data_IF_870056062720
#
_entry.id   IF_870056062720
#
_cell.length_a   1.000
_cell.length_b   1.000
_cell.length_c   1.000
_cell.angle_alpha   90.00
_cell.angle_beta   90.00
_cell.angle_gamma   90.00
#
_symmetry.space_group_name_H-M   'P 1'
#
loop_
_entity.id
_entity.type
_entity.pdbx_description
1 polymer ?
#
# COMPACT_ATOMS: atom_id res chain seq x y z
N UNK A 1 71.41 -2.21 10.61
CA UNK A 1 70.19 -0.73 11.47
C UNK A 1 69.33 -0.86 10.14
N UNK A 2 68.29 -1.25 10.22
CA UNK A 2 67.13 -1.17 8.88
C UNK A 2 65.87 -0.66 9.56
N UNK A 3 65.07 0.34 9.56
CA UNK A 3 63.58 0.54 9.98
C UNK A 3 62.79 0.11 9.20
N UNK A 4 61.87 -0.80 9.62
CA UNK A 4 61.05 -1.04 8.61
C UNK A 4 59.94 0.32 8.61
N UNK A 5 59.15 0.65 7.76
CA UNK A 5 57.95 1.53 8.38
C UNK A 5 56.93 0.54 7.42
N UNK A 6 55.47 0.14 8.46
CA UNK A 6 54.71 -0.47 8.32
C UNK A 6 53.52 0.76 7.80
N UNK A 7 52.96 0.86 6.82
CA UNK A 7 52.40 1.64 6.22
C UNK A 7 50.85 0.89 6.15
N UNK A 8 50.20 1.61 7.44
CA UNK A 8 48.81 0.78 7.55
C UNK A 8 48.01 2.12 6.47
N UNK A 9 47.25 1.21 5.39
CA UNK A 9 46.05 1.35 4.56
C UNK A 9 44.76 1.59 5.64
N UNK A 10 44.33 2.58 6.33
CA UNK A 10 43.16 2.83 6.67
C UNK A 10 42.18 2.87 5.42
N UNK A 11 40.89 1.97 5.35
CA UNK A 11 40.31 1.89 4.65
C UNK A 11 38.93 2.78 5.12
N UNK A 12 38.99 3.99 4.50
CA UNK A 12 37.90 4.86 4.58
C UNK A 12 36.60 3.96 3.76
N UNK A 13 35.99 3.10 4.52
CA UNK A 13 34.36 2.06 4.20
C UNK A 13 33.44 3.59 3.87
N UNK A 14 32.71 4.41 3.45
CA UNK A 14 31.91 4.97 2.94
C UNK A 14 30.47 4.55 3.61
N UNK A 15 30.29 5.12 5.35
CA UNK A 15 29.17 4.95 5.58
C UNK A 15 27.97 5.90 4.93
N UNK A 16 27.40 4.79 4.17
CA UNK A 16 25.70 5.34 3.88
C UNK A 16 24.69 4.92 5.21
N UNK A 17 24.77 6.10 6.06
CA UNK A 17 23.70 6.07 6.84
C UNK A 17 22.20 6.54 6.51
N UNK A 18 21.16 5.46 6.23
CA UNK A 18 19.71 5.46 6.35
C UNK A 18 19.88 6.84 7.19
N UNK A 19 18.88 8.04 7.43
CA UNK A 19 19.07 8.73 8.15
C UNK A 19 18.20 8.50 9.59
N UNK A 20 19.28 7.52 10.30
CA UNK A 20 18.73 7.62 12.13
C UNK A 20 18.37 9.41 12.01
N UNK A 21 17.03 9.25 12.98
CA UNK A 21 16.87 10.82 13.49
C UNK A 21 17.91 11.39 14.34
N UNK A 22 19.24 11.86 13.80
CA UNK A 22 20.12 12.39 14.40
C UNK A 22 19.53 13.87 14.51
N UNK A 23 19.35 14.38 15.37
CA UNK A 23 19.99 15.80 15.84
C UNK A 23 21.03 16.52 15.51
N UNK A 24 20.92 16.59 14.30
CA UNK A 24 21.72 17.65 12.93
C UNK A 24 21.12 18.24 12.67
N UNK A 25 21.15 19.96 12.76
CA UNK A 25 20.41 20.55 11.42
C UNK A 25 20.71 20.43 10.00
N UNK A 26 19.99 20.04 9.57
CA UNK A 26 20.12 19.60 8.08
C UNK A 26 19.11 21.16 7.47
N UNK A 27 19.54 21.88 6.89
CA UNK A 27 18.57 23.17 7.02
C UNK A 27 17.43 22.96 5.86
N UNK A 28 16.25 23.30 6.33
CA UNK A 28 15.02 22.89 5.15
C UNK A 28 15.48 23.20 3.84
N UNK A 29 15.06 22.33 3.20
CA UNK A 29 15.10 22.48 1.56
C UNK A 29 14.09 22.50 0.45
N UNK A 30 14.03 23.62 0.25
CA UNK A 30 12.84 23.97 -0.68
C UNK A 30 12.42 22.95 -1.59
N UNK A 31 13.62 22.66 -2.43
CA UNK A 31 13.11 21.45 -3.37
C UNK A 31 12.29 20.63 -3.03
N UNK A 32 13.02 19.85 -1.84
CA UNK A 32 12.24 18.69 -1.59
C UNK A 32 10.86 19.15 -0.35
N UNK A 33 10.55 20.13 -0.52
CA UNK A 33 9.46 20.27 0.51
C UNK A 33 8.23 20.35 -0.77
N UNK A 34 9.14 21.40 -1.85
CA UNK A 34 7.73 21.34 -3.10
C UNK A 34 7.38 20.01 -3.58
N UNK A 35 8.68 19.16 -3.69
CA UNK A 35 8.30 17.63 -3.94
C UNK A 35 7.50 17.35 -3.13
N UNK A 36 7.70 17.39 -2.00
CA UNK A 36 6.50 16.30 -0.83
C UNK A 36 5.31 16.79 -1.31
N UNK A 37 5.16 18.55 -0.95
CA UNK A 37 3.99 18.86 -1.37
C UNK A 37 3.15 18.44 -2.26
N UNK A 38 3.98 18.65 -3.39
CA UNK A 38 3.13 17.79 -5.09
C UNK A 38 3.18 16.23 -4.38
N UNK A 39 3.85 15.83 -4.14
CA UNK A 39 3.50 14.24 -4.05
C UNK A 39 2.29 13.78 -2.84
N UNK A 40 2.48 14.74 -2.10
CA UNK A 40 0.84 14.39 -0.82
C UNK A 40 -0.36 14.92 -1.74
N UNK A 41 -0.38 15.77 -2.80
CA UNK A 41 -1.38 16.36 -3.93
C UNK A 41 -1.66 14.73 -4.52
N UNK A 42 -0.53 14.31 -5.57
CA UNK A 42 -0.65 13.17 -5.68
C UNK A 42 -1.37 11.85 -5.76
N UNK A 43 -1.19 11.57 -4.11
CA UNK A 43 -0.95 10.39 -3.39
C UNK A 43 -2.97 10.85 -2.72
N UNK A 44 -3.10 11.66 -2.61
CA UNK A 44 -4.47 12.19 -1.95
C UNK A 44 -5.52 11.88 -3.61
N UNK A 45 -4.96 12.23 -4.47
CA UNK A 45 -5.51 12.22 -5.77
C UNK A 45 -5.74 10.84 -6.10
N UNK A 46 -4.62 10.08 -6.33
CA UNK A 46 -4.96 8.66 -6.52
C UNK A 46 -6.28 8.04 -5.75
N UNK A 47 -6.14 8.42 -4.23
CA UNK A 47 -7.30 7.66 -3.71
C UNK A 47 -8.69 8.33 -3.79
N UNK A 48 -8.77 9.76 -4.00
CA UNK A 48 -9.97 9.95 -4.02
C UNK A 48 -11.05 10.13 -4.77
N UNK A 49 -10.26 10.25 -6.67
CA UNK A 49 -10.34 10.42 -7.82
C UNK A 49 -10.33 8.97 -8.23
N UNK A 50 -8.88 8.50 -7.53
CA UNK A 50 -8.17 7.75 -9.25
C UNK A 50 -8.84 6.44 -8.35
N UNK A 51 -9.15 5.52 -7.12
CA UNK A 51 -9.44 4.32 -6.62
C UNK A 51 -10.86 4.12 -6.63
N UNK A 52 -11.43 5.43 -6.12
CA UNK A 52 -13.22 5.51 -6.23
C UNK A 52 -13.38 5.20 -7.32
N UNK A 53 -13.14 5.98 -8.35
CA UNK A 53 -13.13 5.76 -10.03
C UNK A 53 -13.26 4.58 -10.21
N UNK A 54 -11.91 4.27 -9.94
CA UNK A 54 -11.60 2.63 -10.55
C UNK A 54 -12.25 1.42 -10.21
N UNK A 55 -12.66 1.37 -8.83
CA UNK A 55 -13.33 0.65 -7.51
C UNK A 55 -15.07 1.33 -8.27
N UNK A 56 -15.26 1.96 -8.28
CA UNK A 56 -16.84 2.36 -8.76
C UNK A 56 -17.02 2.15 -9.97
N UNK A 57 -16.30 2.29 -10.88
CA UNK A 57 -16.48 1.19 -12.15
C UNK A 57 -16.89 0.09 -11.89
N UNK A 58 -15.79 -0.62 -11.27
CA UNK A 58 -16.00 -2.31 -11.54
C UNK A 58 -17.23 -2.92 -10.58
N UNK A 59 -17.71 -2.34 -9.73
CA UNK A 59 -18.86 -2.60 -8.75
C UNK A 59 -20.55 -2.72 -9.93
N UNK A 60 -21.33 -3.33 -9.45
CA UNK A 60 -22.54 -2.86 -10.39
C UNK A 60 -23.16 -1.58 -10.14
N UNK A 61 -23.78 -1.49 -11.30
CA UNK A 61 -24.38 -0.08 -10.88
C UNK A 61 -24.92 0.76 -9.79
N UNK A 62 -25.75 0.09 -9.44
CA UNK A 62 -26.70 0.40 -7.95
C UNK A 62 -25.89 0.12 -6.75
N UNK A 63 -24.76 0.59 -7.04
CA UNK A 63 -23.03 0.22 -5.51
C UNK A 63 -22.19 1.12 -6.18
N UNK A 64 -22.62 2.23 -7.06
CA UNK A 64 -21.33 3.29 -7.49
C UNK A 64 -20.83 3.68 -5.99
N UNK A 65 -22.30 4.68 -5.83
CA UNK A 65 -22.15 5.60 -4.92
C UNK A 65 -21.58 5.52 -3.99
N UNK A 66 -21.99 4.35 -3.23
CA UNK A 66 -21.98 3.35 -2.13
C UNK A 66 -20.45 3.40 -2.00
N UNK A 67 -19.65 3.14 -3.29
CA UNK A 67 -17.93 2.83 -3.10
C UNK A 67 -17.54 3.97 -3.37
N UNK A 68 -17.84 5.34 -3.75
CA UNK A 68 -17.34 6.11 -3.97
C UNK A 68 -17.29 6.84 -2.19
N UNK A 69 -18.69 6.52 -1.84
CA UNK A 69 -19.39 7.42 -0.34
C UNK A 69 -18.02 6.46 0.59
N UNK A 70 -17.43 5.62 0.65
CA UNK A 70 -17.06 4.81 1.29
C UNK A 70 -15.36 5.44 1.07
N UNK A 71 -15.29 5.39 0.22
CA UNK A 71 -13.70 6.31 0.03
C UNK A 71 -13.34 7.20 0.44
N UNK A 72 -14.16 8.72 0.30
CA UNK A 72 -14.47 9.61 0.94
C UNK A 72 -14.63 9.52 2.06
N UNK A 73 -15.91 9.07 3.45
CA UNK A 73 -15.65 9.01 4.15
C UNK A 73 -14.35 8.30 5.17
N UNK A 74 -13.70 7.73 4.49
CA UNK A 74 -12.53 6.80 5.00
C UNK A 74 -11.67 7.63 5.05
N UNK A 75 -11.34 8.89 4.09
CA UNK A 75 -10.52 9.90 3.98
C UNK A 75 -10.69 11.08 4.77
N UNK A 76 -12.11 11.50 4.98
CA UNK A 76 -12.01 12.38 6.46
C UNK A 76 -11.62 11.81 7.84
N UNK A 77 -12.76 10.53 7.63
CA UNK A 77 -12.44 9.79 9.49
C UNK A 77 -10.68 9.40 9.88
N UNK A 78 -9.57 8.91 8.49
CA UNK A 78 -8.60 8.65 8.63
C UNK A 78 -7.64 10.27 9.11
N UNK A 79 -7.91 10.94 8.42
CA UNK A 79 -7.53 12.63 8.37
C UNK A 79 -7.59 13.02 9.67
N UNK A 80 -9.09 12.71 10.21
CA UNK A 80 -8.81 13.10 11.72
C UNK A 80 -8.52 12.57 12.85
N UNK A 81 -8.22 11.53 12.57
CA UNK A 81 -8.10 10.18 13.09
C UNK A 81 -6.62 10.33 13.63
N UNK A 82 -5.38 11.36 12.17
CA UNK A 82 -3.83 11.15 11.69
C UNK A 82 -3.61 12.31 12.99
N UNK A 83 -4.89 13.47 12.92
CA UNK A 83 -4.67 14.78 13.80
C UNK A 83 -4.79 14.24 15.42
N UNK A 84 -5.69 13.18 15.88
CA UNK A 84 -5.88 13.10 17.00
C UNK A 84 -4.84 12.16 17.78
N UNK A 85 -3.97 11.39 17.49
CA UNK A 85 -3.16 10.33 17.85
C UNK A 85 -2.29 9.29 16.78
N UNK A 86 -2.79 9.23 15.38
CA UNK A 86 -2.62 7.87 14.71
C UNK A 86 -1.32 8.35 14.27
N UNK A 87 -0.84 10.03 13.80
CA UNK A 87 0.59 9.91 13.88
C UNK A 87 1.55 9.67 14.51
N UNK A 88 1.15 10.30 15.86
CA UNK A 88 2.14 10.11 17.04
C UNK A 88 2.19 8.42 17.43
N UNK A 89 0.79 7.47 17.14
CA UNK A 89 1.17 6.03 17.28
C UNK A 89 2.04 5.68 16.10
N UNK A 90 2.53 6.13 14.80
CA UNK A 90 2.94 5.99 13.93
C UNK A 90 4.44 6.00 13.98
N UNK A 91 4.92 8.00 14.24
CA UNK A 91 6.06 8.40 14.07
C UNK A 91 6.63 9.03 15.80
N UNK A 92 6.01 8.49 16.75
CA UNK A 92 6.81 8.98 17.91
C UNK A 92 7.50 8.04 18.64
N UNK A 93 8.28 8.33 19.48
CA UNK A 93 8.74 7.37 20.38
C UNK A 93 8.03 7.01 21.56
N UNK A 94 7.75 5.46 21.26
CA UNK A 94 6.94 4.72 22.33
C UNK A 94 8.15 4.07 23.68
N UNK A 95 8.80 4.59 23.80
CA UNK A 95 9.69 4.25 24.95
C UNK A 95 10.20 2.58 25.38
N UNK A 96 9.33 2.28 26.26
CA UNK A 96 9.77 1.33 26.57
C UNK A 96 9.14 0.07 25.53
N UNK A 97 7.87 0.54 24.76
CA UNK A 97 6.66 -0.34 23.88
C UNK A 97 7.49 0.31 22.31
N UNK A 98 8.80 1.00 21.94
CA UNK A 98 9.09 2.02 20.77
C UNK A 98 9.19 0.01 19.62
N UNK A 99 9.82 -0.66 20.05
CA UNK A 99 9.72 -1.92 19.03
C UNK A 99 8.12 -2.21 18.23
N UNK A 100 7.35 -1.60 19.26
CA UNK A 100 5.89 -2.00 18.41
C UNK A 100 5.17 -0.66 18.36
N UNK A 101 5.43 -0.42 18.90
CA UNK A 101 4.47 1.18 18.44
C UNK A 101 4.82 2.45 19.07
N UNK A 102 4.72 3.32 18.54
CA UNK A 102 4.54 4.76 18.56
C UNK A 102 4.08 5.39 20.16
N UNK A 103 4.31 6.10 21.61
CA UNK A 103 4.19 6.67 22.05
C UNK A 103 2.35 7.71 21.40
N UNK A 104 2.29 8.73 22.51
CA UNK A 104 1.48 10.11 22.14
C UNK A 104 1.75 11.24 22.47
N UNK A 105 3.20 11.56 22.46
CA UNK A 105 3.36 12.89 22.44
C UNK A 105 3.50 14.07 21.40
N UNK A 106 2.95 13.39 20.01
CA UNK A 106 2.65 13.99 19.31
C UNK A 106 1.26 14.20 18.70
N UNK A 107 0.37 13.98 20.22
CA UNK A 107 -1.10 13.72 19.77
C UNK A 107 -1.37 14.93 19.57
N UNK A 108 -2.71 15.59 18.87
CA UNK A 108 -2.93 16.97 18.58
C UNK A 108 -2.29 17.56 17.88
N UNK A 109 -1.31 16.68 17.36
CA UNK A 109 0.42 17.31 16.40
C UNK A 109 1.00 18.20 17.95
N UNK A 110 0.67 17.86 19.19
CA UNK A 110 1.55 18.80 20.11
C UNK A 110 3.19 18.78 20.17
N UNK A 111 3.37 19.78 19.98
CA UNK A 111 4.74 20.73 19.43
C UNK A 111 5.18 20.17 18.02
N UNK A 112 4.39 19.90 17.36
CA UNK A 112 4.94 20.20 16.32
C UNK A 112 4.80 21.53 15.42
N UNK A 113 5.20 22.27 15.42
CA UNK A 113 4.97 23.52 14.48
C UNK A 113 5.54 23.84 13.20
N UNK A 114 4.94 24.91 12.67
CA UNK A 114 5.28 25.24 10.98
C UNK A 114 6.98 25.09 11.10
N UNK A 115 7.86 25.63 11.77
CA UNK A 115 9.33 25.13 12.01
C UNK A 115 9.65 23.62 12.50
N UNK A 116 8.98 22.92 12.96
CA UNK A 116 9.26 21.40 13.33
C UNK A 116 9.96 21.18 12.01
N UNK A 117 10.88 20.06 12.26
CA UNK A 117 11.80 19.82 11.30
C UNK A 117 11.92 17.80 11.36
N UNK A 118 11.80 17.10 10.12
CA UNK A 118 11.69 15.82 9.89
C UNK A 118 13.10 15.43 8.41
N UNK A 119 14.24 15.45 8.98
CA UNK A 119 15.34 15.34 8.07
C UNK A 119 15.04 16.79 7.22
N UNK A 120 15.22 17.30 6.07
CA UNK A 120 15.18 18.36 4.98
C UNK A 120 13.86 18.97 4.98
N UNK A 121 12.74 18.11 5.84
CA UNK A 121 11.38 18.60 5.80
C UNK A 121 10.73 19.42 6.79
N UNK A 122 9.79 20.05 6.14
CA UNK A 122 8.97 20.89 7.54
C UNK A 122 8.43 19.39 7.94
N UNK A 123 8.49 18.81 9.32
CA UNK A 123 7.62 18.16 9.92
C UNK A 123 6.00 17.92 9.34
N UNK A 124 5.59 19.29 9.33
CA UNK A 124 4.24 19.29 8.82
C UNK A 124 3.86 18.58 7.50
N UNK A 125 5.00 18.95 6.55
CA UNK A 125 4.69 18.09 5.32
C UNK A 125 5.28 17.13 5.25
N UNK A 126 5.77 16.58 5.91
CA UNK A 126 5.92 14.84 6.20
C UNK A 126 4.87 14.05 6.66
N UNK A 127 3.99 14.69 8.00
CA UNK A 127 2.76 14.44 8.17
C UNK A 127 1.66 14.51 7.80
N UNK A 128 1.55 15.48 6.63
CA UNK A 128 0.28 15.42 5.61
C UNK A 128 1.05 14.66 4.60
N UNK A 129 2.14 14.16 3.95
CA UNK A 129 2.03 13.08 3.25
C UNK A 129 2.22 11.38 3.67
N UNK A 130 2.48 11.29 4.74
CA UNK A 130 2.25 10.21 5.22
C UNK A 130 1.08 9.75 5.58
N UNK A 131 0.06 10.77 6.00
CA UNK A 131 -1.58 10.60 6.26
C UNK A 131 -2.17 10.23 4.93
N UNK A 132 -1.65 10.42 3.85
CA UNK A 132 -2.21 9.81 2.87
C UNK A 132 -1.89 8.98 2.55
N UNK A 133 -1.17 8.00 2.99
CA UNK A 133 -0.84 6.70 3.09
C UNK A 133 -1.81 5.91 4.04
N UNK A 134 -2.00 6.25 5.12
CA UNK A 134 -2.64 5.89 5.99
C UNK A 134 -4.32 6.10 5.85
N UNK A 135 -4.50 7.16 4.66
CA UNK A 135 -5.97 7.06 4.17
C UNK A 135 -6.38 5.71 3.24
N UNK A 136 -5.05 5.95 2.10
CA UNK A 136 -5.41 4.68 0.90
C UNK A 136 -5.87 3.28 1.69
N UNK A 137 -4.80 3.07 2.30
CA UNK A 137 -4.28 1.75 2.98
C UNK A 137 -6.06 0.81 3.38
N UNK A 138 -6.68 1.71 3.97
CA UNK A 138 -8.40 0.74 4.62
C UNK A 138 -9.44 0.87 3.57
N UNK A 139 -8.88 2.22 2.44
CA UNK A 139 -9.74 2.30 1.13
C UNK A 139 -9.40 1.12 0.39
N UNK A 140 -8.67 0.64 0.52
CA UNK A 140 -7.91 -0.73 -0.53
C UNK A 140 -9.35 -2.05 -0.36
N UNK A 141 -9.51 -2.01 0.87
CA UNK A 141 -9.87 -3.17 1.78
C UNK A 141 -12.00 -3.43 1.19
N UNK A 142 -11.65 -2.02 1.07
CA UNK A 142 -13.36 -1.84 0.59
C UNK A 142 -13.64 -2.67 -0.68
N UNK A 143 -12.66 -2.57 -1.55
CA UNK A 143 -12.38 -3.71 -3.12
C UNK A 143 -12.91 -5.02 -2.59
N UNK A 144 -12.58 -5.75 -1.16
CA UNK A 144 -13.13 -7.12 -0.58
C UNK A 144 -14.33 -7.30 -0.60
N UNK A 145 -15.30 -6.48 0.22
CA UNK A 145 -16.43 -6.54 0.77
C UNK A 145 -17.64 -5.49 -0.13
N UNK A 146 -17.44 -5.07 -1.48
CA UNK A 146 -17.91 -3.88 -1.90
C UNK A 146 -19.09 -4.70 -2.27
N UNK A 147 -20.14 -3.87 -2.33
CA UNK A 147 -21.73 -4.40 -2.80
C UNK A 147 -22.22 -5.11 -1.75
N UNK A 148 -21.93 -5.55 -0.47
CA UNK A 148 -22.65 -6.50 0.87
C UNK A 148 -22.62 -6.07 2.08
N UNK A 149 -21.63 -5.22 2.50
CA UNK A 149 -21.48 -4.76 3.58
C UNK A 149 -22.09 -3.26 4.12
N UNK A 150 -22.30 -3.37 5.43
CA UNK A 150 -23.19 -2.38 6.11
C UNK A 150 -22.18 -1.09 6.01
N UNK A 151 -22.62 -0.11 5.96
CA UNK A 151 -22.08 1.52 5.94
C UNK A 151 -21.30 1.37 7.49
N UNK A 152 -22.34 1.40 8.52
CA UNK A 152 -21.67 1.15 9.99
C UNK A 152 -21.01 0.48 10.05
N UNK A 153 -20.71 -0.73 9.63
CA UNK A 153 -19.95 -2.07 9.65
C UNK A 153 -18.76 -1.42 9.14
N UNK A 154 -19.00 -0.92 8.15
CA UNK A 154 -17.61 -0.54 7.12
C UNK A 154 -16.67 0.64 7.42
N UNK A 155 -17.46 1.71 8.22
CA UNK A 155 -16.77 2.71 8.68
C UNK A 155 -16.26 2.12 10.20
N UNK A 156 -16.84 1.40 10.75
CA UNK A 156 -16.15 1.53 12.39
C UNK A 156 -15.04 0.19 12.27
N UNK A 157 -15.24 -0.55 11.17
CA UNK A 157 -14.06 -1.23 11.02
C UNK A 157 -13.09 -0.16 10.36
N UNK A 158 -12.86 0.40 9.47
CA UNK A 158 -11.86 1.06 9.22
C UNK A 158 -11.09 1.75 10.01
N UNK A 159 -12.16 2.81 10.86
CA UNK A 159 -11.22 3.44 11.91
C UNK A 159 -10.54 2.89 12.74
N UNK A 160 -11.29 1.84 13.22
CA UNK A 160 -10.79 0.60 14.34
C UNK A 160 -9.07 0.24 13.70
N UNK A 161 -9.15 -0.58 12.42
CA UNK A 161 -8.64 -1.07 11.61
C UNK A 161 -7.30 0.48 11.48
N UNK A 162 -7.33 0.84 10.95
CA UNK A 162 -6.55 1.76 10.89
C UNK A 162 -5.63 2.64 12.18
N UNK A 163 -5.96 2.18 13.40
CA UNK A 163 -5.05 2.49 14.89
C UNK A 163 -4.58 1.59 15.36
N UNK A 164 -5.27 0.32 14.93
CA UNK A 164 -4.93 -0.70 15.27
C UNK A 164 -4.17 -2.11 14.26
N UNK A 165 -4.24 -1.62 13.31
CA UNK A 165 -3.54 -2.78 12.33
C UNK A 165 -2.30 -1.62 11.12
N UNK A 166 -2.54 -0.69 10.45
CA UNK A 166 -2.17 0.24 10.51
C UNK A 166 -0.82 1.24 10.91
N UNK A 167 -1.81 1.60 12.36
CA UNK A 167 -0.45 2.44 13.11
C UNK A 167 0.38 1.29 13.53
N UNK A 168 0.37 0.34 14.33
CA UNK A 168 1.46 -0.62 14.88
C UNK A 168 2.49 -0.90 13.73
N UNK A 169 1.90 -1.43 12.48
CA UNK A 169 2.73 -2.23 11.15
C UNK A 169 3.64 -0.68 10.69
N UNK A 170 2.45 0.22 10.30
CA UNK A 170 3.48 1.74 9.73
C UNK A 170 4.90 2.52 11.20
N UNK A 171 4.41 1.98 12.40
CA UNK A 171 6.06 2.24 13.30
C UNK A 171 6.79 0.82 13.33
N UNK A 172 6.34 -0.24 12.88
CA UNK A 172 7.43 -1.33 13.16
C UNK A 172 8.42 -0.92 11.61
N UNK A 173 8.17 -0.52 10.28
CA UNK A 173 8.95 -0.53 9.35
C UNK A 173 9.43 0.73 9.27
N UNK A 174 8.17 1.66 9.67
CA UNK A 174 8.90 3.45 9.30
C UNK A 174 9.18 4.33 10.29
N UNK A 175 8.76 4.17 11.71
CA UNK A 175 8.28 5.00 12.54
C UNK A 175 9.72 4.96 14.18
N UNK A 176 10.43 3.70 13.51
CA UNK A 176 11.61 3.30 14.37
C UNK A 176 11.16 1.94 14.83
N UNK A 177 10.56 1.27 14.66
CA UNK A 177 9.94 -0.34 15.04
C UNK A 177 11.05 -1.12 15.29
N UNK A 178 10.52 -2.79 15.63
CA UNK A 178 11.38 -3.49 15.11
C UNK A 178 12.38 -4.07 13.67
N UNK A 179 11.11 -3.82 13.04
CA UNK A 179 11.86 -3.82 11.78
C UNK A 179 12.48 -2.93 10.77
N UNK A 180 11.97 -1.95 10.94
CA UNK A 180 12.82 -0.60 10.95
C UNK A 180 14.86 -1.01 11.57
N UNK A 181 14.66 -1.70 12.71
CA UNK A 181 15.65 -1.67 13.03
C UNK A 181 16.71 -2.43 12.75
N UNK A 182 15.55 -3.81 12.32
CA UNK A 182 16.54 -5.12 11.13
C UNK A 182 16.83 -4.17 10.19
N UNK A 183 16.60 -3.56 9.10
CA UNK A 183 17.04 -3.04 8.27
C UNK A 183 16.16 -3.44 7.07
N UNK A 184 14.63 -3.86 7.69
CA UNK A 184 14.08 -3.55 6.52
C UNK A 184 13.75 -3.13 5.23
N UNK A 185 13.55 -3.19 4.01
CA UNK A 185 13.19 -2.91 2.75
C UNK A 185 12.10 -2.74 2.36
N UNK A 186 11.07 -1.64 2.95
CA UNK A 186 9.82 -1.30 2.18
C UNK A 186 9.74 0.22 2.11
N UNK A 187 10.01 0.76 1.03
CA UNK A 187 10.30 1.86 1.03
C UNK A 187 9.12 3.33 0.62
N UNK A 188 7.75 2.32 -0.13
CA UNK A 188 6.67 2.90 0.09
C UNK A 188 5.29 2.04 0.19
N UNK A 189 5.86 0.85 1.28
CA UNK A 189 4.45 0.08 2.01
C UNK A 189 4.24 -0.87 0.97
N UNK A 190 5.42 -1.85 0.75
CA UNK A 190 4.88 -2.90 0.19
C UNK A 190 4.06 -3.53 1.72
N UNK A 191 4.61 -3.87 2.83
CA UNK A 191 4.58 -4.20 4.18
C UNK A 191 3.17 -3.59 4.77
N UNK A 192 3.47 -1.95 4.89
CA UNK A 192 2.55 -0.79 5.74
C UNK A 192 1.37 -0.46 4.52
N UNK A 193 0.95 -1.18 3.30
CA UNK A 193 0.15 -0.60 2.96
C UNK A 193 -0.73 -2.03 1.68
N UNK A 194 0.34 -2.38 0.95
CA UNK A 194 -0.15 -3.81 0.60
C UNK A 194 -0.10 -4.44 0.96
N UNK A 195 0.76 -5.16 2.27
CA UNK A 195 0.41 -6.80 2.55
C UNK A 195 -0.74 -6.26 3.62
N UNK A 196 -0.71 -5.33 4.20
CA UNK A 196 -1.92 -5.34 5.34
C UNK A 196 -3.29 -5.28 5.21
N UNK A 197 -3.34 -4.46 3.54
CA UNK A 197 -4.72 -4.12 2.60
C UNK A 197 -5.31 -5.68 2.24
N UNK A 198 -4.37 -5.95 1.89
CA UNK A 198 -4.79 -7.15 1.15
C UNK A 198 -5.02 -8.56 2.15
N UNK A 199 -4.35 -8.83 2.85
CA UNK A 199 -4.65 -9.84 3.90
C UNK A 199 -5.79 -9.15 4.60
N UNK A 200 -5.99 -8.27 4.94
CA UNK A 200 -7.44 -7.50 5.54
C UNK A 200 -8.35 -7.72 4.81
N UNK A 201 -8.50 -7.77 3.63
CA UNK A 201 -9.54 -8.03 2.16
C UNK A 201 -9.97 -9.58 1.96
N UNK A 202 -8.86 -10.50 2.27
CA UNK A 202 -9.10 -11.90 2.66
C UNK A 202 -9.55 -12.29 3.37
N UNK A 203 -9.55 -11.26 4.80
CA UNK A 203 -9.81 -11.78 6.27
C UNK A 203 -11.67 -10.95 6.01
N UNK A 204 -12.22 -10.12 5.44
CA UNK A 204 -13.01 -9.44 5.24
C UNK A 204 -13.95 -10.13 4.14
N UNK A 205 -13.38 -10.73 2.94
CA UNK A 205 -14.05 -11.51 2.07
C UNK A 205 -14.55 -12.74 2.81
N UNK A 206 -13.98 -13.86 3.64
CA UNK A 206 -14.10 -15.21 4.35
C UNK A 206 -14.95 -14.53 5.22
N UNK A 207 -14.91 -13.43 5.82
CA UNK A 207 -16.01 -13.19 7.31
C UNK A 207 -17.22 -12.80 7.30
N UNK A 208 -16.95 -11.99 5.94
CA UNK A 208 -18.68 -11.07 5.43
C UNK A 208 -19.22 -12.18 4.30
N UNK A 209 -18.96 -12.87 3.91
CA UNK A 209 -19.02 -14.16 2.78
C UNK A 209 -19.48 -13.84 1.40
N UNK A 210 -19.55 -14.68 0.47
CA UNK A 210 -20.01 -14.14 -0.85
C UNK A 210 -21.15 -13.59 -1.03
N UNK A 211 -21.11 -12.80 -2.12
CA UNK A 211 -22.22 -12.28 -2.57
C UNK A 211 -23.55 -12.90 -3.13
N UNK A 212 -23.94 -12.50 -3.44
CA UNK A 212 -25.54 -13.34 -3.82
C UNK A 212 -25.30 -13.76 -5.01
N UNK A 213 -25.10 -15.08 -5.83
CA UNK A 213 -25.28 -15.60 -6.83
C UNK A 213 -23.53 -15.88 -7.20
N UNK A 214 -22.77 -15.62 -6.51
CA UNK A 214 -21.08 -15.57 -6.35
C UNK A 214 -21.40 -17.67 -6.16
N UNK A 215 -20.30 -18.16 -7.04
CA UNK A 215 -19.47 -18.00 -7.99
C UNK A 215 -20.31 -18.02 -9.73
N UNK A 216 -21.46 -18.34 -9.22
CA UNK A 216 -22.36 -18.63 -10.84
C UNK A 216 -23.14 -17.80 -11.72
N UNK A 217 -23.27 -16.49 -11.12
CA UNK A 217 -23.85 -15.40 -11.64
C UNK A 217 -22.74 -14.82 -11.93
N UNK A 218 -22.19 -14.34 -13.12
CA UNK A 218 -21.62 -12.96 -14.09
C UNK A 218 -21.80 -11.97 -12.81
N UNK A 219 -20.88 -10.93 -12.67
CA UNK A 219 -20.87 -10.00 -12.09
C UNK A 219 -19.81 -8.65 -12.48
N UNK A 220 -20.31 -8.70 -14.30
CA UNK A 220 -19.47 -7.75 -14.73
C UNK A 220 -19.52 -6.55 -14.08
N UNK A 221 -18.18 -5.81 -14.55
CA UNK A 221 -18.28 -4.03 -14.24
C UNK A 221 -19.20 -3.62 -14.88
N UNK A 222 -19.41 -2.47 -14.58
CA UNK A 222 -20.66 -1.91 -15.10
C UNK A 222 -20.36 -0.85 -16.04
N UNK A 223 -19.34 0.04 -15.36
CA UNK A 223 -18.51 1.16 -16.35
C UNK A 223 -16.96 0.99 -16.64
N UNK A 224 -16.55 0.23 -17.60
CA UNK A 224 -15.41 0.13 -18.00
C UNK A 224 -14.37 1.28 -18.15
N UNK A 225 -15.21 2.18 -18.47
CA UNK A 225 -14.44 3.59 -19.22
C UNK A 225 -14.23 4.52 -17.29
N UNK A 226 -15.06 4.35 -16.63
CA UNK A 226 -14.79 5.03 -15.30
C UNK A 226 -13.85 3.83 -14.49
N UNK A 227 -13.65 2.35 -14.94
CA UNK A 227 -12.47 1.90 -14.35
C UNK A 227 -11.49 2.38 -15.13
N UNK A 228 -10.77 2.14 -16.01
CA UNK A 228 -9.92 3.13 -17.20
C UNK A 228 -9.40 4.11 -16.85
N UNK A 229 -10.65 4.71 -16.16
CA UNK A 229 -9.98 7.06 -15.65
C UNK A 229 -9.14 6.68 -14.67
N UNK A 230 -10.02 5.61 -13.63
CA UNK A 230 -9.46 5.35 -12.38
C UNK A 230 -8.32 5.19 -11.93
N UNK A 231 -7.80 3.55 -13.45
CA UNK A 231 -6.54 3.25 -13.02
C UNK A 231 -5.28 4.40 -13.54
N UNK A 232 -6.05 5.11 -14.87
CA UNK A 232 -4.79 6.09 -15.42
C UNK A 232 -4.34 7.36 -14.53
N UNK A 233 -5.43 7.33 -13.20
CA UNK A 233 -5.24 8.38 -11.98
C UNK A 233 -4.74 7.71 -10.69
N UNK A 234 -4.74 6.75 -10.82
CA UNK A 234 -3.89 5.17 -9.89
C UNK A 234 -2.20 5.47 -10.53
N UNK A 235 -2.36 5.45 -11.83
CA UNK A 235 -0.57 5.35 -12.01
C UNK A 235 0.07 6.45 -11.89
N UNK A 236 -0.54 8.01 -12.38
CA UNK A 236 -0.13 8.81 -12.37
C UNK A 236 -0.08 9.14 -10.57
N UNK A 237 -1.01 9.08 -9.79
CA UNK A 237 -0.37 9.17 -8.45
C UNK A 237 0.52 8.38 -7.98
N UNK A 238 0.62 7.39 -8.54
CA UNK A 238 1.81 6.28 -7.64
C UNK A 238 3.16 7.13 -8.28
N UNK A 239 3.55 8.12 -9.30
CA UNK A 239 4.35 8.71 -8.67
C UNK A 239 4.59 9.79 -7.78
N UNK A 240 3.97 9.70 -7.01
CA UNK A 240 3.63 11.13 -5.80
C UNK A 240 4.34 9.92 -4.89
N UNK A 241 3.63 8.63 -5.07
CA UNK A 241 3.55 7.30 -4.36
C UNK A 241 4.83 6.96 -3.45
N UNK A 242 5.66 6.37 -4.73
CA UNK A 242 6.97 6.11 -4.66
C UNK A 242 8.20 6.54 -4.99
N UNK A 243 8.38 8.07 -5.79
CA UNK A 243 9.09 8.85 -5.67
C UNK A 243 8.99 10.06 -4.55
N UNK A 244 7.55 10.22 -4.28
CA UNK A 244 7.82 11.09 -2.70
C UNK A 244 8.35 10.20 -1.74
N UNK A 245 8.51 8.97 -1.70
CA UNK A 245 8.99 8.33 -0.38
C UNK A 245 10.45 8.73 -0.30
N UNK A 246 11.33 9.27 -1.47
CA UNK A 246 12.50 9.21 -0.83
C UNK A 246 12.55 10.17 -0.10
N UNK A 247 11.30 11.08 0.44
CA UNK A 247 11.42 12.05 1.20
C UNK A 247 12.59 13.64 0.56
N UNK A 248 12.43 13.35 -0.71
CA UNK A 248 13.82 14.66 -1.28
C UNK A 248 13.89 14.50 -2.81
N UNK A 249 13.75 15.71 -3.39
CA UNK A 249 13.99 15.71 -4.88
C UNK A 249 15.01 15.62 -5.42
N UNK A 250 15.35 14.24 -5.52
CA UNK A 250 16.87 13.79 -5.81
C UNK A 250 16.99 12.60 -6.73
N UNK A 251 18.07 11.68 -7.33
CA UNK A 251 18.09 10.67 -7.79
C UNK A 251 17.53 9.63 -7.70
N UNK A 252 17.20 9.24 -5.91
CA UNK A 252 16.47 8.19 -5.85
C UNK A 252 14.45 8.75 -5.82
N UNK A 253 14.68 9.81 -5.89
CA UNK A 253 13.15 9.76 -6.29
C UNK A 253 12.69 9.82 -7.78
N UNK A 254 13.61 10.43 -8.66
CA UNK A 254 14.07 10.42 -10.11
C UNK A 254 13.69 8.32 -10.27
N UNK A 255 14.82 7.62 -9.70
CA UNK A 255 14.75 6.25 -9.86
C UNK A 255 13.70 5.93 -9.19
N UNK A 256 13.26 5.92 -8.50
CA UNK A 256 11.80 5.15 -7.69
C UNK A 256 10.42 5.78 -9.26
N UNK A 257 10.40 6.42 -9.25
CA UNK A 257 9.64 6.44 -10.60
C UNK A 257 10.00 6.52 -11.85
N UNK A 258 11.11 6.54 -12.41
CA UNK A 258 11.29 5.10 -13.21
C UNK A 258 11.16 3.66 -12.93
N UNK A 259 11.45 3.60 -12.58
CA UNK A 259 11.38 1.62 -11.87
C UNK A 259 9.71 1.73 -11.55
N UNK A 260 9.21 2.48 -11.43
CA UNK A 260 7.87 2.07 -10.58
C UNK A 260 6.53 2.33 -12.00
N UNK A 261 7.34 3.20 -13.19
CA UNK A 261 6.57 2.71 -14.66
C UNK A 261 6.93 1.90 -15.07
N UNK A 262 8.38 1.32 -15.19
CA UNK A 262 8.47 0.07 -16.00
C UNK A 262 7.92 -1.25 -15.30
N UNK A 263 7.80 -0.84 -14.13
CA UNK A 263 7.02 -2.00 -13.30
C UNK A 263 5.64 -2.36 -14.11
N UNK A 264 4.97 -1.12 -13.62
CA UNK A 264 3.32 -1.19 -13.98
C UNK A 264 3.44 -1.86 -15.75
N UNK A 265 4.37 -1.06 -16.68
CA UNK A 265 4.17 -1.16 -18.16
C UNK A 265 4.61 -2.72 -18.48
N UNK A 266 5.39 -3.05 -17.73
CA UNK A 266 5.98 -4.40 -17.21
C UNK A 266 4.67 -5.78 -17.14
N UNK A 267 3.89 -5.53 -15.64
CA UNK A 267 2.69 -6.02 -15.45
C UNK A 267 1.20 -6.19 -16.35
N UNK A 268 1.49 -5.00 -16.90
CA UNK A 268 0.11 -4.75 -17.70
C UNK A 268 0.52 -5.49 -19.24
N UNK A 269 1.71 -5.34 -19.99
CA UNK A 269 2.16 -6.39 -20.80
C UNK A 269 2.01 -8.26 -20.20
N UNK A 270 2.63 -8.14 -19.39
CA UNK A 270 2.51 -9.48 -18.99
C UNK A 270 0.94 -9.98 -18.93
N UNK A 271 0.27 -9.29 -18.28
CA UNK A 271 -1.26 -9.71 -18.05
C UNK A 271 -1.92 -9.79 -19.32
N UNK A 272 -1.89 -8.70 -20.20
CA UNK A 272 -2.13 -9.15 -21.77
C UNK A 272 -2.02 -10.74 -22.12
N UNK A 273 -0.76 -10.47 -21.95
CA UNK A 273 -0.32 -11.79 -22.97
C UNK A 273 -0.71 -13.39 -22.65
N UNK A 274 -0.68 -13.12 -20.85
CA UNK A 274 -1.28 -14.35 -20.73
C UNK A 274 -3.06 -14.48 -20.77
N UNK A 275 -3.66 -13.30 -20.69
CA UNK A 275 -4.90 -13.44 -21.40
C UNK A 275 -5.21 -13.80 -22.62
N UNK A 276 -4.44 -13.64 -23.50
CA UNK A 276 -4.31 -13.83 -25.09
C UNK A 276 -3.92 -15.07 -25.40
N UNK A 277 -2.82 -15.66 -24.07
CA UNK A 277 -2.95 -16.88 -24.32
C UNK A 277 -3.70 -18.22 -23.80
N UNK A 278 -4.73 -17.70 -22.97
CA UNK A 278 -5.31 -18.51 -21.51
C UNK A 278 -6.69 -18.52 -22.29
N UNK A 279 -7.37 -17.22 -23.02
CA UNK A 279 -8.87 -16.67 -23.11
C UNK A 279 -8.49 -16.66 -24.65
N UNK A 280 -8.10 -16.35 -25.52
CA UNK A 280 -7.76 -16.27 -26.80
C UNK A 280 -8.20 -14.85 -27.11
N UNK A 281 -8.29 -13.84 -25.93
CA UNK A 281 -8.78 -12.49 -26.16
C UNK A 281 -8.03 -11.57 -24.99
N UNK A 282 -7.23 -10.45 -25.16
CA UNK A 282 -6.90 -9.21 -24.22
C UNK A 282 -8.63 -8.74 -23.72
N UNK A 283 -8.20 -8.46 -22.52
CA UNK A 283 -9.48 -7.19 -21.94
C UNK A 283 -9.01 -6.20 -21.33
N UNK A 284 -9.68 -4.63 -21.56
CA UNK A 284 -9.52 -4.05 -20.86
C UNK A 284 -9.25 -4.34 -20.12
N UNK A 285 -10.07 -4.63 -18.57
CA UNK A 285 -10.01 -4.92 -17.35
C UNK A 285 -8.50 -5.74 -17.22
N UNK A 286 -8.20 -6.40 -18.08
CA UNK A 286 -6.88 -7.31 -17.71
C UNK A 286 -5.61 -6.13 -17.29
N UNK A 287 -5.75 -5.40 -18.73
CA UNK A 287 -4.37 -4.24 -18.79
C UNK A 287 -4.61 -3.50 -17.31
N UNK A 288 -5.51 -2.87 -16.98
CA UNK A 288 -5.62 -1.91 -15.87
C UNK A 288 -5.15 -2.71 -14.93
N UNK A 289 -5.59 -4.26 -14.65
CA UNK A 289 -5.31 -4.97 -13.30
C UNK A 289 -3.83 -5.22 -13.51
N UNK A 290 -3.21 -5.65 -14.64
CA UNK A 290 -2.20 -6.29 -14.58
C UNK A 290 -1.11 -4.84 -13.84
N UNK A 291 -1.45 -3.40 -14.64
CA UNK A 291 -0.67 -2.40 -14.32
C UNK A 291 -0.63 -2.14 -13.09
N UNK A 292 -2.27 -2.34 -12.53
CA UNK A 292 -2.24 -2.19 -10.95
C UNK A 292 -0.99 -3.30 -10.25
N UNK A 293 -1.04 -4.46 -10.52
CA UNK A 293 -0.30 -5.28 -9.89
C UNK A 293 1.31 -5.09 -10.23
N UNK A 294 1.67 -4.13 -10.97
CA UNK A 294 3.15 -4.00 -11.37
C UNK A 294 3.62 -2.72 -10.69
N UNK A 295 2.60 -1.78 -10.37
CA UNK A 295 2.86 -0.67 -9.11
C UNK A 295 2.77 -1.37 -8.01
N UNK A 296 2.04 -2.00 -7.13
CA UNK A 296 1.65 -2.72 -5.97
C UNK A 296 3.44 -3.45 -5.59
N UNK A 297 3.67 -4.36 -6.45
CA UNK A 297 4.55 -5.66 -6.12
C UNK A 297 5.97 -4.37 -6.49
N UNK A 298 6.24 -3.40 -7.53
CA UNK A 298 7.49 -2.80 -7.19
C UNK A 298 7.36 -1.75 -6.17
N UNK A 299 6.60 -1.48 -5.33
CA UNK A 299 6.38 -0.51 -4.65
C UNK A 299 7.68 -0.57 -3.19
N UNK A 300 7.77 -1.69 -2.70
CA UNK A 300 8.48 -2.03 -1.60
C UNK A 300 9.88 -1.37 -2.03
N UNK A 301 9.99 -2.05 -3.48
CA UNK A 301 11.19 -2.17 -3.95
C UNK A 301 11.87 -0.91 -4.47
N UNK A 302 10.94 -0.13 -4.92
CA UNK A 302 11.27 1.46 -5.60
C UNK A 302 12.20 2.24 -5.37
N UNK A 303 12.84 2.30 -3.89
CA UNK A 303 14.18 3.06 -3.91
C UNK A 303 14.70 2.11 -3.80
N UNK A 304 15.20 1.10 -3.83
CA UNK A 304 16.00 -0.04 -3.48
C UNK A 304 16.16 -0.71 -4.84
N UNK A 305 16.13 -0.59 -6.12
CA UNK A 305 16.11 -1.55 -7.46
C UNK A 305 16.23 -0.29 -8.74
N UNK A 306 17.31 -1.19 -9.34
CA UNK A 306 17.63 -0.84 -10.43
C UNK A 306 16.73 -1.18 -11.40
N UNK A 307 17.06 -0.20 -12.40
CA UNK A 307 15.07 -0.40 -14.28
C UNK A 307 15.21 -2.11 -14.32
N UNK A 308 16.42 -2.96 -14.44
CA UNK A 308 16.54 -4.34 -15.13
C UNK A 308 16.07 -5.31 -13.90
N UNK A 309 15.79 -4.74 -12.26
CA UNK A 309 15.46 -5.27 -11.41
C UNK A 309 13.84 -5.18 -11.19
N UNK A 310 13.49 -3.77 -11.72
CA UNK A 310 11.78 -3.68 -12.03
C UNK A 310 11.16 -4.23 -12.63
N UNK A 311 11.82 -4.38 -14.39
CA UNK A 311 11.22 -5.09 -15.06
C UNK A 311 11.05 -6.40 -14.68
N UNK A 312 11.74 -7.16 -13.89
CA UNK A 312 11.92 -8.28 -13.71
C UNK A 312 10.08 -8.59 -12.57
N UNK A 313 10.57 -7.68 -11.69
CA UNK A 313 9.69 -7.63 -10.34
C UNK A 313 7.71 -7.41 -11.21
N UNK A 314 7.88 -6.51 -12.27
CA UNK A 314 7.24 -6.19 -13.43
C UNK A 314 6.06 -7.67 -13.71
N UNK A 315 7.07 -8.06 -14.75
CA UNK A 315 6.86 -9.30 -15.46
C UNK A 315 6.38 -10.02 -14.30
N UNK A 316 7.08 -10.59 -12.81
CA UNK A 316 6.71 -12.00 -12.23
C UNK A 316 5.36 -11.37 -11.54
N UNK A 317 5.13 -9.63 -11.12
CA UNK A 317 3.54 -9.54 -10.68
C UNK A 317 2.50 -10.10 -11.97
N UNK A 318 2.90 -9.26 -13.01
CA UNK A 318 1.53 -9.99 -14.16
C UNK A 318 1.57 -11.49 -14.29
N UNK A 319 2.74 -12.13 -13.89
CA UNK A 319 2.54 -13.77 -13.99
C UNK A 319 1.81 -14.21 -12.78
N UNK A 320 2.35 -13.74 -11.56
CA UNK A 320 2.11 -14.35 -10.65
C UNK A 320 0.43 -13.50 -9.72
N UNK A 321 0.15 -12.33 -10.20
CA UNK A 321 -1.13 -11.77 -9.56
C UNK A 321 -2.32 -12.78 -10.58
N UNK A 322 -1.99 -12.66 -12.01
CA UNK A 322 -2.64 -13.45 -12.54
C UNK A 322 -3.70 -14.57 -12.10
N UNK A 323 -2.30 -15.55 -11.84
CA UNK A 323 -2.51 -16.97 -11.76
C UNK A 323 -3.02 -16.97 -10.11
N UNK A 324 -3.01 -16.34 -8.95
CA UNK A 324 -3.66 -16.22 -8.00
C UNK A 324 -4.96 -15.22 -8.04
N UNK A 325 -5.28 -14.14 -9.32
CA UNK A 325 -6.82 -14.09 -8.91
C UNK A 325 -7.33 -14.93 -9.36
N UNK A 326 -6.85 -15.97 -10.04
CA UNK A 326 -7.67 -17.45 -11.01
C UNK A 326 -7.69 -18.49 -9.54
N UNK A 327 -6.89 -18.41 -8.67
CA UNK A 327 -7.16 -19.51 -8.00
C UNK A 327 -8.10 -19.17 -7.33
N UNK A 328 -7.93 -18.00 -6.26
CA UNK A 328 -9.05 -17.41 -5.83
C UNK A 328 -10.69 -17.06 -6.04
N UNK A 329 -10.51 -16.96 -7.19
CA UNK A 329 -12.30 -16.60 -7.63
C UNK A 329 -12.76 -18.24 -7.80
N UNK A 330 -11.90 -18.54 -8.77
CA UNK A 330 -12.35 -19.92 -9.46
C UNK A 330 -12.33 -20.97 -8.58
N UNK A 331 -11.06 -21.79 -8.01
CA UNK A 331 -10.54 -22.69 -6.99
C UNK A 331 -11.02 -22.33 -6.17
N UNK A 332 -10.52 -21.40 -4.86
CA UNK A 332 -10.86 -21.53 -3.77
C UNK A 332 -12.44 -20.98 -3.37
N UNK A 333 -13.29 -20.21 -4.51
CA UNK A 333 -14.32 -19.71 -4.19
C UNK A 333 -14.34 -18.43 -3.84
N UNK A 334 -13.43 -17.59 -3.28
CA UNK A 334 -13.68 -16.71 -2.66
C UNK A 334 -14.18 -15.75 -3.30
N UNK A 335 -14.95 -14.54 -2.57
CA UNK A 335 -15.56 -13.51 -2.95
C UNK A 335 -14.81 -12.35 -2.64
N UNK A 336 -13.91 -12.29 -2.89
CA UNK A 336 -12.50 -10.58 -2.76
C UNK A 336 -13.44 -10.13 -4.17
N UNK A 337 -14.58 -9.60 -3.92
CA UNK A 337 -15.38 -8.78 -5.26
C UNK A 337 -14.35 -7.90 -6.12
N UNK A 338 -13.35 -6.87 -5.45
CA UNK A 338 -12.39 -6.33 -7.03
C UNK A 338 -10.74 -7.08 -6.65
N UNK A 339 -10.68 -7.92 -6.39
CA UNK A 339 -9.30 -8.70 -6.67
C UNK A 339 -8.30 -8.17 -5.73
N UNK A 340 -8.57 -7.77 -4.36
CA UNK A 340 -7.67 -6.87 -3.45
C UNK A 340 -5.95 -7.56 -2.34
N UNK A 341 -6.92 -9.27 -2.84
CA UNK A 341 -5.80 -10.06 -2.04
C UNK A 341 -5.05 -10.32 -2.90
N UNK A 342 -5.08 -10.86 -3.94
CA UNK A 342 -3.95 -11.34 -5.34
C UNK A 342 -3.49 -10.05 -6.30
N UNK A 343 -3.47 -9.06 -5.85
CA UNK A 343 -3.04 -7.89 -6.49
C UNK A 343 -2.37 -7.28 -5.33
N UNK A 344 -2.98 -7.09 -4.75
CA UNK A 344 -2.06 -5.98 -3.61
C UNK A 344 -1.86 -6.87 -2.47
N UNK A 345 -2.10 -7.54 -1.78
CA UNK A 345 -1.40 -8.76 -0.86
C UNK A 345 -0.77 -9.68 -1.33
N UNK A 346 -0.78 -10.34 -2.45
CA UNK A 346 0.17 -11.38 -3.01
C UNK A 346 1.09 -10.37 -3.87
N UNK A 347 0.80 -9.56 -4.29
CA UNK A 347 1.61 -8.66 -5.12
C UNK A 347 2.97 -7.86 -4.10
N UNK A 348 2.29 -7.55 -2.81
CA UNK A 348 2.78 -6.93 -1.96
C UNK A 348 4.15 -7.77 -1.22
N UNK A 349 3.60 -8.90 -1.01
CA UNK A 349 4.68 -10.19 -0.56
C UNK A 349 5.68 -10.38 -1.58
N UNK A 350 5.16 -10.73 -2.55
CA UNK A 350 6.36 -10.56 -3.68
C UNK A 350 7.55 -9.62 -4.10
N UNK A 351 6.91 -8.66 -3.92
CA UNK A 351 7.95 -7.37 -4.02
C UNK A 351 8.67 -7.19 -3.05
N UNK A 352 8.20 -7.55 -2.06
CA UNK A 352 8.75 -7.94 -0.53
C UNK A 352 9.73 -8.80 -0.30
N UNK A 353 9.39 -10.00 -1.24
CA UNK A 353 10.64 -10.61 -1.44
C UNK A 353 11.57 -10.66 -2.34
N UNK A 354 11.39 -10.19 -3.65
CA UNK A 354 12.08 -9.71 -4.53
C UNK A 354 13.08 -8.47 -4.29
N UNK A 355 12.66 -7.75 -3.53
CA UNK A 355 13.50 -7.06 -2.93
C UNK A 355 14.83 -6.71 -2.26
N UNK A 356 14.89 -8.10 -1.55
CA UNK A 356 15.54 -8.99 -0.62
C UNK A 356 16.78 -8.94 -1.80
N UNK A 357 15.91 -9.60 -3.11
CA UNK A 357 17.58 -9.98 -4.35
C UNK A 357 17.97 -8.82 -5.18
N UNK A 358 17.13 -8.29 -5.37
CA UNK A 358 17.39 -6.87 -6.37
C UNK A 358 17.95 -5.61 -5.96
N UNK A 359 17.68 -5.33 -4.59
CA UNK A 359 18.59 -4.42 -3.72
C UNK A 359 20.13 -4.97 -3.55
N UNK A 360 20.32 -6.37 -4.24
CA UNK A 360 21.67 -6.13 -4.46
C UNK A 360 22.96 -5.52 -5.45
N UNK A 361 24.10 -4.97 -5.34
CA UNK A 361 24.45 -3.83 -5.91
C UNK A 361 25.34 -5.11 -6.90
N UNK A 362 25.87 -6.20 -6.75
CA UNK A 362 26.29 -7.22 -7.44
C UNK A 362 25.70 -7.99 -8.55
N UNK A 363 24.92 -7.32 -8.79
CA UNK A 363 23.76 -8.30 -9.72
C UNK A 363 23.93 -8.09 -11.34
N UNK A 364 24.71 -7.48 -12.14
CA UNK A 364 25.21 -6.56 -13.21
C UNK A 364 24.25 -5.68 -13.65
N UNK A 365 23.40 -6.00 -15.00
CA UNK A 365 22.27 -5.06 -15.15
C UNK A 365 21.09 -4.98 -14.17
N UNK A 366 20.65 -6.20 -13.19
CA UNK A 366 19.80 -6.44 -12.07
C UNK A 366 20.24 -5.49 -10.64
N UNK A 367 21.80 -4.89 -10.87
CA UNK A 367 21.49 -4.44 -10.00
C UNK A 367 21.13 -3.78 -9.22
N UNK A 368 20.94 -3.39 -7.91
CA UNK A 368 20.33 -2.34 -6.74
C UNK A 368 20.80 -0.99 -5.97
N UNK A 369 20.65 -0.95 -5.21
CA UNK A 369 20.83 0.62 -4.42
C UNK A 369 21.67 0.07 -3.42
N UNK A 370 22.28 -1.31 -2.85
CA UNK A 370 22.25 -1.85 -1.49
C UNK A 370 20.95 -2.70 -0.79
N UNK A 371 21.60 -2.71 0.36
CA UNK A 371 20.89 -3.89 1.56
C UNK A 371 20.44 -2.80 2.42
N UNK A 372 19.42 -3.29 3.19
CA UNK A 372 18.49 -2.08 4.31
C UNK A 372 20.17 -2.35 5.36
N UNK A 373 19.92 -1.29 6.55
CA UNK A 373 21.05 -1.28 7.55
C UNK A 373 21.24 -2.29 7.99
N UNK A 374 22.52 -2.32 8.32
CA UNK A 374 23.04 -3.82 9.16
C UNK A 374 22.81 -4.75 8.48
N UNK A 375 22.50 -5.15 7.04
CA UNK A 375 22.22 -6.28 5.97
C UNK A 375 23.81 -6.07 4.86
N UNK A 376 24.39 -7.12 4.62
CA UNK A 376 25.37 -7.31 3.83
C UNK A 376 25.60 -8.19 2.45
N UNK A 377 24.10 -8.97 2.69
CA UNK A 377 23.70 -9.83 1.74
C UNK A 377 22.67 -9.96 1.49
N UNK A 378 22.35 -10.88 0.52
CA UNK A 378 21.05 -11.31 -0.34
C UNK A 378 20.09 -12.36 0.74
N UNK A 379 20.89 -13.49 1.20
CA UNK A 379 20.90 -13.98 2.24
C UNK A 379 20.02 -13.32 3.57
N UNK A 380 21.01 -12.55 4.08
CA UNK A 380 20.26 -11.28 5.49
C UNK A 380 19.21 -10.61 4.74
N UNK A 381 19.41 -10.18 3.41
CA UNK A 381 18.21 -9.23 3.37
C UNK A 381 16.81 -10.21 3.23
N UNK A 382 17.11 -10.95 2.00
CA UNK A 382 15.68 -12.02 2.74
C UNK A 382 15.20 -12.28 3.77
N UNK A 383 16.02 -12.75 5.18
CA UNK A 383 15.88 -12.93 6.00
C UNK A 383 14.66 -11.95 6.52
N UNK A 384 15.93 -10.93 6.91
CA UNK A 384 14.27 -9.89 6.86
C UNK A 384 13.31 -9.60 6.79
N UNK A 385 13.52 -9.81 5.46
CA UNK A 385 12.09 -9.43 4.32
C UNK A 385 11.37 -10.67 4.53
N UNK A 386 11.27 -11.72 4.70
CA UNK A 386 10.71 -13.34 5.07
C UNK A 386 10.34 -12.80 6.41
N UNK A 387 10.81 -12.18 7.50
CA UNK A 387 10.04 -11.86 8.91
C UNK A 387 9.02 -10.80 9.03
N UNK A 388 9.52 -9.49 8.07
CA UNK A 388 8.47 -8.58 7.34
C UNK A 388 7.41 -8.59 7.13
N UNK A 389 7.70 -9.82 6.26
CA UNK A 389 6.28 -10.75 5.65
C UNK A 389 5.77 -11.55 6.59
N UNK A 390 6.10 -12.32 7.58
CA UNK A 390 5.48 -12.78 8.23
C UNK A 390 4.70 -12.42 9.35
N UNK A 391 5.62 -11.25 9.80
CA UNK A 391 4.74 -10.71 11.17
C UNK A 391 3.85 -9.35 10.75
N UNK A 392 3.98 -9.22 9.72
CA UNK A 392 2.51 -7.75 8.87
C UNK A 392 1.87 -8.99 8.82
N UNK A 393 1.92 -10.65 7.98
CA UNK A 393 0.82 -10.85 7.70
C UNK A 393 0.01 -11.59 8.45
N UNK A 394 0.34 -11.97 9.92
CA UNK A 394 0.24 -13.06 10.61
C UNK A 394 -0.38 -11.90 11.86
N UNK A 395 -0.24 -10.62 11.94
CA UNK A 395 -0.69 -9.68 12.78
C UNK A 395 -1.77 -9.11 12.05
N UNK A 396 -1.96 -8.95 10.96
CA UNK A 396 -2.68 -8.31 9.88
C UNK A 396 -4.00 -9.13 10.40
N UNK A 397 -3.54 -10.46 9.74
CA UNK A 397 -4.95 -11.69 9.62
C UNK A 397 -5.34 -11.89 10.99
N UNK A 398 -4.90 -12.11 12.10
CA UNK A 398 -5.55 -11.96 13.77
C UNK A 398 -6.24 -10.82 14.02
N UNK A 399 -6.06 -9.83 13.74
CA UNK A 399 -5.85 -8.26 14.28
C UNK A 399 -7.39 -8.31 13.50
N UNK A 400 -7.75 -8.21 12.34
CA UNK A 400 -8.36 -7.96 10.60
C UNK A 400 -9.26 -8.83 11.54
N UNK A 401 -9.04 -10.30 11.72
CA UNK A 401 -10.35 -11.13 12.25
C UNK A 401 -10.97 -10.80 13.20
N UNK A 402 -10.46 -10.81 14.58
CA UNK A 402 -10.84 -10.58 15.79
C UNK A 402 -11.88 -9.21 15.65
N UNK A 403 -11.22 -8.23 14.82
CA UNK A 403 -11.95 -6.62 14.51
C UNK A 403 -13.47 -6.87 14.06
N UNK A 404 -13.39 -7.59 13.04
CA UNK A 404 -14.20 -8.01 12.16
C UNK A 404 -15.62 -8.86 13.11
N UNK A 405 -15.26 -9.94 13.93
CA UNK A 405 -16.11 -10.29 14.55
C UNK A 405 -16.71 -9.43 15.75
N UNK A 406 -15.54 -8.07 16.22
CA UNK A 406 -16.74 -7.02 17.22
C UNK A 406 -17.00 -6.15 16.95
N UNK A 407 -17.02 -5.65 15.52
CA UNK A 407 -17.57 -5.00 14.89
C UNK A 407 -19.09 -5.22 14.47
N UNK A 408 -18.76 -6.73 14.37
CA UNK A 408 -20.48 -7.67 13.33
C UNK A 408 -21.19 -7.47 14.84
N UNK A 409 -20.39 -7.89 16.14
CA UNK A 409 -21.30 -7.76 17.40
C UNK A 409 -21.96 -6.29 17.77
N UNK A 410 -21.15 -5.12 17.45
CA UNK A 410 -21.76 -3.98 17.95
C UNK A 410 -22.80 -3.22 16.61
N UNK A 411 -22.24 -3.66 15.47
CA UNK A 411 -23.26 -2.97 14.66
C UNK A 411 -24.46 -3.97 13.89
N UNK A 412 -24.54 -5.29 15.10
CA UNK A 412 -25.97 -6.40 14.85
C UNK A 412 -25.62 -6.83 13.56
N UNK A 413 -24.73 -7.22 13.37
CA UNK A 413 -24.10 -7.95 11.77
C UNK A 413 -23.53 -7.33 10.72
N UNK A 414 -22.39 -7.58 10.54
CA UNK A 414 -21.42 -6.83 9.39
C UNK A 414 -22.25 -6.77 7.64
N UNK A 415 -23.13 -7.72 7.43
CA UNK A 415 -23.47 -7.33 6.06
C UNK A 415 -25.36 -7.33 6.06
N UNK A 416 -25.49 -6.40 4.87
CA UNK A 416 -26.53 -6.30 4.47
C UNK A 416 -27.58 -7.10 4.52
N UNK A 417 -29.14 -7.28 4.17
CA UNK A 417 -29.73 -8.13 3.66
C UNK A 417 -29.67 -8.77 2.85
N UNK A 418 -30.53 -9.95 2.68
CA UNK A 418 -30.23 -10.51 1.01
C UNK A 418 -31.21 -9.61 -0.13
N UNK A 419 -31.82 -9.17 0.40
CA UNK A 419 -32.94 -7.81 -0.13
C UNK A 419 -32.13 -6.73 -0.22
N UNK A 420 -31.79 -6.26 0.53
CA UNK A 420 -31.03 -4.79 0.41
C UNK A 420 -29.59 -4.97 -0.47
N UNK A 421 -29.28 -6.42 -0.33
CA UNK A 421 -28.47 -6.38 -1.61
C UNK A 421 -28.60 -6.58 -3.35
N UNK A 422 -29.95 -7.09 -3.34
CA UNK A 422 -30.16 -7.11 -4.63
C UNK A 422 -31.01 -6.14 -5.05
N UNK A 423 -31.50 -4.91 -4.07
CA UNK A 423 -31.90 -3.82 -4.16
C UNK A 423 -30.88 -3.18 -5.02
N UNK A 424 -29.79 -3.26 -3.86
CA UNK A 424 -28.19 -2.11 -3.93
C UNK A 424 -28.72 -0.86 -3.11
N UNK A 425 -26.84 -0.91 -2.45
CA UNK A 425 -26.59 -0.44 -1.51
C UNK A 425 -26.56 1.08 -1.48
N UNK A 426 -26.87 1.88 -3.12
CA UNK A 426 -27.04 3.16 -3.43
C UNK A 426 -28.25 3.94 -3.04
N UNK A 427 -29.50 2.65 -2.70
CA UNK A 427 -30.65 3.38 -2.62
C UNK A 427 -31.04 3.30 -1.35
N UNK A 428 -30.46 1.47 -0.75
CA UNK A 428 -30.60 1.21 0.68
C UNK A 428 -30.32 1.85 1.85
N UNK A 429 -28.58 2.52 1.04
CA UNK A 429 -28.13 3.33 2.78
C UNK A 429 -28.13 4.34 2.41
N UNK A 430 -28.57 5.19 1.15
CA UNK A 430 -28.01 6.56 0.80
C UNK A 430 -28.83 7.10 0.30
N UNK A 431 -30.31 6.62 -0.04
CA UNK A 431 -31.08 7.08 -0.79
C UNK A 431 -30.77 8.09 -1.91
N UNK A 432 -29.89 7.47 -2.61
CA UNK A 432 -29.46 8.00 -3.88
C UNK A 432 -29.26 6.96 -4.84
N UNK A 433 -29.40 7.29 -6.26
CA UNK A 433 -28.73 7.18 -7.53
C UNK A 433 -28.09 7.58 -8.43
N UNK A 434 -26.98 6.65 -8.46
CA UNK A 434 -25.60 7.23 -9.30
C UNK A 434 -25.90 7.38 -10.69
N UNK A 435 -27.60 6.96 -11.35
CA UNK A 435 -27.77 6.76 -12.77
C UNK A 435 -29.30 7.38 -12.76
N UNK A 436 -29.85 7.92 -13.47
CA UNK A 436 -31.10 7.88 -13.82
C UNK A 436 -31.04 7.44 -15.59
N UNK A 437 -30.89 5.84 -15.29
CA UNK A 437 -31.51 5.26 -16.65
C UNK A 437 -33.14 5.11 -16.23
N UNK A 438 -33.50 5.88 -17.68
CA UNK A 438 -34.47 5.45 -18.30
C UNK A 438 -35.37 4.32 -19.16
#
# INVERSE_FOLDING_TARGET
MLRRFVRGSVLLLPFFSLPAFADGTVPVNSGDTAWILTATALVLFMTLPGLALFYGGLVRSRNVLSVLMQCFVIAGCVSLLWLVGLYSLCFSDGGSANAWIGGLSKAMFAGVTRNSQTGSLPEIVFAAYQMTFAIITPALIVGAFAERMRFSAMLLFSVAWAVLVYGPVCHWVWGGGFLMQRGILDFAGGTVVHITAGVAALVAALVVGPRQGFPRVAMPPHNMTMTVIGAGMLWVGWYGFNGGSALAANGSAGMALFVTHISAAAGALTWIALEWLTFGKPSVLGVVTGMVAGLGTITPASGAVGPGGALVIGLSAGIVCFYMTQLIKRRLAIDDSLDVFPVHGVGGILGTFMVGIFSSPDLGVFSGQGFGSGNTSIGQQLGVQMLGIAATFGYTLVVTWGLLKLVGLLTGGLRVSADEEREGLDLVLHEERGYDLK
#
